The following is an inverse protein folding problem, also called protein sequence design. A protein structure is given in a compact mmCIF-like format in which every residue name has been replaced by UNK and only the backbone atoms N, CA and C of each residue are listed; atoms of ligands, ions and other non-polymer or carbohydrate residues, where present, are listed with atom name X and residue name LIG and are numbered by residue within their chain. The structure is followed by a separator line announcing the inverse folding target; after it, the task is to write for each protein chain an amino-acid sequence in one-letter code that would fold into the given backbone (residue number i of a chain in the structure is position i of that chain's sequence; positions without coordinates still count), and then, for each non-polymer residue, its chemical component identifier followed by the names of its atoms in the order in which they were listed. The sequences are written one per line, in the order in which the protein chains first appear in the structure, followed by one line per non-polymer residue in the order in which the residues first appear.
data_IF_909119808482
#
_entry.id   IF_909119808482
#
_cell.length_a   1.000
_cell.length_b   1.000
_cell.length_c   1.000
_cell.angle_alpha   90.00
_cell.angle_beta   90.00
_cell.angle_gamma   90.00
#
_symmetry.space_group_name_H-M   'P 1'
#
loop_
_entity.id
_entity.type
_entity.pdbx_description
1 polymer ?
#
# COMPACT_ATOMS: atom_id res chain seq x y z
N UNK A 1 -64.22 -42.36 -71.83
CA UNK A 1 -64.59 -41.76 -70.77
C UNK A 1 -63.93 -42.13 -69.57
N UNK A 2 -63.11 -43.36 -69.85
CA UNK A 2 -62.87 -44.08 -67.97
C UNK A 2 -61.22 -43.22 -67.77
N UNK A 3 -60.28 -42.77 -68.37
CA UNK A 3 -59.17 -42.23 -67.99
C UNK A 3 -58.83 -40.69 -67.46
N UNK A 4 -59.83 -39.83 -67.92
CA UNK A 4 -59.85 -38.31 -67.15
C UNK A 4 -60.57 -38.36 -65.77
N UNK A 5 -61.30 -39.25 -65.61
CA UNK A 5 -62.15 -39.27 -64.44
C UNK A 5 -60.86 -39.86 -63.20
N UNK A 6 -60.29 -40.81 -63.42
CA UNK A 6 -58.91 -40.94 -62.32
C UNK A 6 -57.90 -40.48 -62.45
N UNK A 7 -57.44 -38.96 -63.22
CA UNK A 7 -56.39 -38.22 -63.67
C UNK A 7 -57.28 -37.00 -62.38
N UNK A 8 -58.24 -36.45 -62.59
CA UNK A 8 -58.61 -36.03 -62.10
C UNK A 8 -59.21 -35.69 -59.67
N UNK A 9 -59.69 -37.33 -59.70
CA UNK A 9 -59.44 -38.02 -58.59
C UNK A 9 -57.70 -38.02 -57.86
N UNK A 10 -56.74 -38.05 -58.21
CA UNK A 10 -55.51 -38.31 -57.79
C UNK A 10 -54.70 -36.70 -57.81
N UNK A 11 -55.22 -35.67 -58.36
CA UNK A 11 -55.07 -34.81 -58.24
C UNK A 11 -55.52 -33.80 -56.70
N UNK A 12 -57.00 -34.12 -56.94
CA UNK A 12 -57.02 -33.74 -55.74
C UNK A 12 -57.17 -34.66 -54.30
N UNK A 13 -57.14 -35.53 -54.35
CA UNK A 13 -56.01 -36.24 -53.38
C UNK A 13 -54.86 -35.79 -53.01
N UNK A 14 -54.02 -35.74 -53.83
CA UNK A 14 -52.42 -34.82 -54.03
C UNK A 14 -52.64 -33.30 -53.14
N UNK A 15 -53.97 -32.50 -53.77
CA UNK A 15 -53.68 -31.57 -53.08
C UNK A 15 -54.04 -31.23 -51.64
N UNK A 16 -55.08 -32.10 -51.02
CA UNK A 16 -55.48 -32.51 -49.66
C UNK A 16 -54.37 -33.32 -48.89
N UNK A 17 -53.96 -33.70 -49.24
CA UNK A 17 -52.50 -34.23 -48.56
C UNK A 17 -51.42 -33.26 -48.50
N UNK A 18 -51.20 -32.28 -49.31
CA UNK A 18 -50.50 -31.02 -49.39
C UNK A 18 -50.83 -29.90 -48.36
N UNK A 19 -52.51 -29.72 -48.77
CA UNK A 19 -52.68 -28.94 -47.18
C UNK A 19 -53.22 -29.65 -45.89
N UNK A 20 -52.74 -31.12 -46.00
CA UNK A 20 -52.73 -31.60 -44.24
C UNK A 20 -51.33 -31.04 -43.81
N UNK A 21 -50.73 -31.46 -44.62
CA UNK A 21 -48.98 -31.75 -44.42
C UNK A 21 -49.02 -30.21 -43.71
N UNK A 22 -49.24 -29.35 -44.87
CA UNK A 22 -49.20 -27.29 -44.45
C UNK A 22 -49.56 -26.80 -42.96
N UNK A 23 -50.73 -27.48 -43.11
CA UNK A 23 -51.99 -27.44 -41.74
C UNK A 23 -50.71 -28.31 -40.59
N UNK A 24 -50.42 -29.45 -40.30
CA UNK A 24 -49.32 -30.21 -39.79
C UNK A 24 -48.04 -29.11 -39.46
N UNK A 25 -47.32 -28.86 -40.69
CA UNK A 25 -46.51 -27.81 -40.31
C UNK A 25 -47.19 -26.21 -39.81
N UNK A 26 -48.07 -25.84 -40.09
CA UNK A 26 -48.08 -24.67 -39.58
C UNK A 26 -48.54 -25.02 -37.66
N UNK A 27 -49.20 -26.11 -37.13
CA UNK A 27 -49.52 -26.70 -36.07
C UNK A 27 -48.50 -26.45 -34.73
N UNK A 28 -47.17 -27.28 -35.79
CA UNK A 28 -46.01 -27.30 -34.71
C UNK A 28 -45.36 -26.45 -34.45
N UNK A 29 -44.83 -25.59 -36.15
CA UNK A 29 -44.53 -23.89 -35.75
C UNK A 29 -45.09 -23.45 -34.57
N UNK A 30 -46.72 -23.27 -34.68
CA UNK A 30 -47.23 -22.79 -33.23
C UNK A 30 -47.08 -23.30 -31.90
N UNK A 31 -46.72 -24.81 -31.49
CA UNK A 31 -46.75 -25.38 -30.68
C UNK A 31 -44.82 -25.00 -30.50
N UNK A 32 -44.15 -25.05 -31.05
CA UNK A 32 -43.14 -24.41 -30.91
C UNK A 32 -42.85 -23.10 -30.58
N UNK A 33 -43.30 -21.97 -30.94
CA UNK A 33 -43.72 -20.67 -30.62
C UNK A 33 -44.09 -20.82 -29.29
N UNK A 34 -45.31 -21.44 -29.44
CA UNK A 34 -46.09 -21.35 -27.67
C UNK A 34 -44.98 -21.70 -26.37
N UNK A 35 -43.86 -23.11 -26.90
CA UNK A 35 -43.06 -23.48 -25.90
C UNK A 35 -41.92 -22.30 -25.91
N UNK A 36 -41.66 -21.76 -27.04
CA UNK A 36 -40.49 -20.98 -26.64
C UNK A 36 -41.15 -19.59 -26.11
N UNK A 37 -42.76 -19.14 -26.45
CA UNK A 37 -42.80 -18.23 -25.38
C UNK A 37 -42.83 -18.82 -23.72
N UNK A 38 -43.40 -19.95 -23.55
CA UNK A 38 -43.70 -20.44 -22.36
C UNK A 38 -41.99 -20.09 -21.44
N UNK A 39 -41.11 -20.68 -22.14
CA UNK A 39 -39.52 -21.00 -21.47
C UNK A 39 -39.19 -19.72 -21.23
N UNK A 40 -39.27 -18.24 -22.79
CA UNK A 40 -38.96 -17.02 -22.08
C UNK A 40 -39.75 -16.64 -21.06
N UNK A 41 -40.97 -17.00 -21.01
CA UNK A 41 -41.69 -16.44 -19.49
C UNK A 41 -41.38 -17.08 -18.25
N UNK A 42 -40.81 -18.45 -18.25
CA UNK A 42 -40.34 -18.66 -17.04
C UNK A 42 -39.01 -18.57 -16.32
N UNK A 43 -37.78 -18.70 -17.74
CA UNK A 43 -36.68 -17.74 -17.23
C UNK A 43 -37.15 -16.34 -16.88
N UNK A 44 -37.92 -15.14 -17.45
CA UNK A 44 -38.28 -14.44 -16.72
C UNK A 44 -38.70 -14.29 -15.22
N UNK A 45 -39.70 -15.00 -15.01
CA UNK A 45 -40.14 -15.39 -13.42
C UNK A 45 -39.35 -16.02 -12.82
N UNK A 46 -38.76 -16.38 -12.99
CA UNK A 46 -37.07 -17.05 -12.26
C UNK A 46 -35.78 -16.09 -12.38
N UNK A 47 -36.20 -15.11 -13.07
CA UNK A 47 -34.95 -13.43 -13.23
C UNK A 47 -35.95 -13.20 -11.97
N UNK A 48 -36.93 -12.84 -11.75
CA UNK A 48 -37.87 -11.63 -10.87
C UNK A 48 -38.18 -12.48 -9.20
N UNK A 49 -37.85 -13.98 -9.69
CA UNK A 49 -37.69 -14.03 -8.47
C UNK A 49 -36.07 -14.28 -7.46
N UNK A 50 -35.12 -14.63 -8.16
CA UNK A 50 -33.97 -14.51 -7.98
C UNK A 50 -33.43 -14.32 -8.98
N UNK A 51 -33.00 -12.63 -9.03
CA UNK A 51 -32.41 -11.70 -9.91
C UNK A 51 -30.68 -11.90 -10.15
N UNK A 52 -30.34 -12.83 -11.08
CA UNK A 52 -28.90 -13.12 -10.99
C UNK A 52 -28.42 -12.06 -11.87
N UNK A 53 -27.58 -10.97 -11.70
CA UNK A 53 -26.55 -9.90 -13.05
C UNK A 53 -26.54 -10.94 -13.76
N UNK A 54 -27.30 -10.01 -14.94
CA UNK A 54 -27.24 -10.22 -16.25
C UNK A 54 -25.68 -10.49 -17.02
N UNK A 55 -25.06 -11.82 -17.93
CA UNK A 55 -23.87 -12.23 -18.37
C UNK A 55 -23.65 -11.07 -18.49
N UNK A 56 -22.01 -10.35 -18.36
CA UNK A 56 -21.49 -9.20 -19.06
C UNK A 56 -21.57 -9.62 -20.52
N UNK A 57 -22.68 -9.26 -20.90
CA UNK A 57 -22.51 -9.30 -22.82
C UNK A 57 -21.90 -8.33 -23.54
N UNK A 58 -21.26 -7.58 -22.62
CA UNK A 58 -20.26 -6.89 -23.08
C UNK A 58 -19.00 -7.20 -22.30
N UNK A 59 -17.99 -7.49 -23.16
CA UNK A 59 -16.08 -7.45 -22.32
C UNK A 59 -16.20 -6.39 -21.38
N UNK A 60 -16.11 -5.97 -20.01
CA UNK A 60 -16.15 -4.85 -19.37
C UNK A 60 -14.76 -4.35 -20.50
N UNK A 61 -14.75 -3.75 -21.04
CA UNK A 61 -13.30 -3.25 -21.66
C UNK A 61 -12.50 -2.59 -20.33
N UNK A 62 -11.77 -3.53 -20.14
CA UNK A 62 -10.87 -3.79 -18.94
C UNK A 62 -10.62 -1.69 -18.32
N UNK A 63 -10.86 -1.89 -17.42
CA UNK A 63 -10.76 -0.54 -17.12
C UNK A 63 -9.86 0.28 -17.39
N UNK A 64 -10.02 1.02 -18.33
CA UNK A 64 -8.86 1.66 -19.14
C UNK A 64 -7.94 2.46 -17.78
N UNK A 65 -6.87 1.67 -17.37
CA UNK A 65 -6.49 2.15 -16.20
C UNK A 65 -5.43 3.87 -16.87
N UNK A 66 -6.26 5.28 -16.56
CA UNK A 66 -5.40 6.07 -17.06
C UNK A 66 -4.62 6.34 -15.71
N UNK A 67 -3.65 6.73 -16.01
CA UNK A 67 -2.63 7.34 -14.63
C UNK A 67 -3.89 8.48 -14.42
N UNK A 68 -3.44 9.21 -12.98
CA UNK A 68 -3.90 9.86 -12.02
C UNK A 68 -3.23 11.38 -12.62
N UNK A 69 -4.54 12.47 -12.59
CA UNK A 69 -3.91 13.39 -12.81
C UNK A 69 -3.54 14.62 -11.65
N UNK A 70 -2.72 15.63 -11.75
CA UNK A 70 -2.27 16.55 -11.25
C UNK A 70 -3.10 17.26 -10.83
N UNK A 71 -3.08 17.49 -8.85
CA UNK A 71 -4.00 18.60 -8.50
C UNK A 71 -3.67 20.10 -7.56
N UNK A 72 -3.03 19.74 -6.78
CA UNK A 72 -1.97 20.96 -6.53
C UNK A 72 -0.61 20.20 -5.69
N UNK A 73 0.45 21.34 -5.08
CA UNK A 73 1.45 20.72 -4.62
C UNK A 73 1.41 21.61 -3.09
N UNK A 74 1.73 20.81 -2.01
CA UNK A 74 2.20 21.33 -0.56
C UNK A 74 3.57 22.02 -0.87
N UNK A 75 3.75 23.13 -0.43
CA UNK A 75 5.30 23.72 -0.10
C UNK A 75 5.36 24.07 1.12
N UNK A 76 6.87 24.48 1.37
CA UNK A 76 7.12 24.51 3.14
C UNK A 76 7.53 23.62 3.76
N UNK A 77 8.26 22.64 2.57
CA UNK A 77 9.57 21.70 2.74
C UNK A 77 10.67 21.93 2.64
N UNK A 78 11.57 21.01 3.11
CA UNK A 78 12.92 21.30 2.58
C UNK A 78 13.37 19.70 2.80
N UNK A 79 14.03 19.16 1.36
CA UNK A 79 14.24 17.91 1.07
C UNK A 79 13.17 17.10 1.95
N UNK A 80 11.80 16.98 1.55
CA UNK A 80 11.13 16.04 2.15
C UNK A 80 11.67 14.18 1.60
N UNK A 81 11.34 13.09 2.55
CA UNK A 81 11.26 12.13 2.43
C UNK A 81 10.53 11.40 2.56
N UNK A 82 10.12 11.66 3.61
CA UNK A 82 8.55 10.47 3.94
C UNK A 82 6.96 11.21 4.10
N UNK A 83 6.19 10.53 3.41
CA UNK A 83 4.06 11.28 3.48
C UNK A 83 3.63 10.58 4.17
N UNK A 84 2.96 10.39 5.18
CA UNK A 84 2.24 9.65 5.50
C UNK A 84 1.02 10.61 5.62
N UNK A 85 -0.67 9.55 5.52
CA UNK A 85 -1.77 10.53 5.80
C UNK A 85 -2.61 10.03 7.22
N UNK A 86 -3.44 10.99 7.96
CA UNK A 86 -3.72 10.45 8.97
C UNK A 86 -5.36 9.33 8.47
N UNK A 87 -5.35 8.46 9.53
CA UNK A 87 -6.56 8.02 8.67
C UNK A 87 -8.11 8.20 8.59
N UNK A 88 -8.21 9.45 9.02
CA UNK A 88 -9.50 10.60 8.80
C UNK A 88 -9.14 11.09 7.49
N UNK A 89 -7.93 11.18 7.22
CA UNK A 89 -7.52 12.21 5.77
C UNK A 89 -7.52 13.51 6.35
N UNK A 90 -7.41 13.95 7.50
CA UNK A 90 -7.67 15.55 7.92
C UNK A 90 -6.03 15.52 8.10
N UNK A 91 -5.06 14.85 8.38
CA UNK A 91 -3.84 15.26 8.47
C UNK A 91 -2.78 15.06 7.20
N UNK A 92 -1.48 15.41 7.51
CA UNK A 92 -0.51 15.04 6.05
C UNK A 92 0.32 15.25 6.92
N UNK A 93 1.39 14.12 7.65
CA UNK A 93 2.50 14.26 8.06
C UNK A 93 3.83 14.11 7.12
N UNK A 94 4.78 15.00 6.76
CA UNK A 94 6.04 15.27 6.17
C UNK A 94 6.94 15.07 6.92
N UNK A 95 7.78 14.12 6.39
CA UNK A 95 9.71 14.01 7.03
C UNK A 95 10.44 15.01 6.75
N UNK A 96 11.42 15.52 6.91
CA UNK A 96 12.76 16.49 6.39
C UNK A 96 13.38 16.14 6.52
N UNK A 97 14.89 16.38 5.38
CA UNK A 97 16.75 15.92 5.66
C UNK A 97 17.42 16.87 5.45
N UNK A 98 16.06 18.14 4.93
CA UNK A 98 16.77 19.32 4.98
C UNK A 98 16.78 20.52 5.92
N UNK A 99 17.01 21.40 6.58
CA UNK A 99 16.57 22.76 7.38
C UNK A 99 16.73 21.58 8.32
N UNK A 100 15.76 22.01 9.75
CA UNK A 100 16.15 22.03 10.13
C UNK A 100 15.71 20.42 10.98
N UNK A 101 15.21 19.61 9.99
CA UNK A 101 15.21 18.22 9.59
C UNK A 101 13.59 17.61 10.90
N UNK A 102 12.91 18.70 10.44
CA UNK A 102 11.32 18.37 10.90
C UNK A 102 10.41 17.47 10.55
N UNK A 103 9.27 16.92 11.37
CA UNK A 103 8.29 16.23 11.08
C UNK A 103 7.00 17.46 11.08
N UNK A 104 7.04 17.75 9.46
CA UNK A 104 5.22 19.01 9.76
C UNK A 104 4.15 18.13 9.56
N UNK A 105 3.41 18.96 9.89
CA UNK A 105 1.42 18.12 10.21
C UNK A 105 1.32 19.43 8.85
N UNK A 106 0.18 19.06 7.70
CA UNK A 106 -0.36 19.68 7.06
C UNK A 106 -1.70 19.29 7.17
N UNK A 107 -2.69 20.12 6.68
CA UNK A 107 -4.44 20.21 6.21
C UNK A 107 -4.11 19.63 5.02
N UNK A 108 -5.53 19.67 4.60
CA UNK A 108 -6.04 18.96 2.71
C UNK A 108 -5.31 20.44 2.10
N UNK A 109 -5.26 21.58 2.33
CA UNK A 109 -4.96 22.80 1.80
C UNK A 109 -3.73 23.16 1.36
N UNK A 110 -2.83 22.01 2.19
CA UNK A 110 -1.42 22.55 2.00
C UNK A 110 -1.17 23.43 3.76
N UNK A 111 -1.83 23.92 4.10
CA UNK A 111 -1.46 24.94 5.65
C UNK A 111 -0.61 24.33 6.50
N UNK A 112 0.40 24.66 6.80
CA UNK A 112 0.90 24.06 7.95
C UNK A 112 -0.09 24.08 9.53
N UNK A 113 -0.14 23.10 10.06
CA UNK A 113 -0.82 22.79 11.14
C UNK A 113 0.49 22.94 12.19
N UNK A 114 1.54 22.29 12.29
CA UNK A 114 2.61 22.28 13.28
C UNK A 114 4.20 21.62 12.70
N UNK A 115 4.39 21.48 13.59
CA UNK A 115 5.64 20.82 13.26
C UNK A 115 6.14 20.02 14.70
N UNK A 116 7.14 18.99 14.83
CA UNK A 116 7.84 18.32 15.93
C UNK A 116 9.17 17.95 15.53
N UNK A 117 10.26 17.35 16.31
CA UNK A 117 11.45 16.56 16.27
C UNK A 117 11.28 15.76 16.95
N UNK A 118 12.77 14.58 16.86
CA UNK A 118 13.28 13.42 17.63
C UNK A 118 13.66 14.47 18.56
N UNK A 119 12.62 14.01 20.01
CA UNK A 119 13.23 14.66 21.10
C UNK A 119 14.44 14.54 21.90
N UNK A 120 14.78 15.78 22.53
CA UNK A 120 16.00 15.50 23.04
C UNK A 120 17.41 15.54 22.10
N UNK A 121 17.31 15.59 20.82
CA UNK A 121 18.32 16.24 19.35
C UNK A 121 18.11 17.35 19.39
N UNK A 122 20.25 17.59 18.56
CA UNK A 122 20.28 18.75 18.18
C UNK A 122 19.62 18.47 16.28
N UNK A 123 19.85 19.11 15.63
CA UNK A 123 19.83 18.99 13.93
C UNK A 123 20.14 18.18 13.95
N UNK A 124 22.01 17.87 13.60
CA UNK A 124 23.24 16.82 13.68
C UNK A 124 22.84 15.45 13.89
N UNK A 125 22.01 15.37 15.20
CA UNK A 125 21.44 13.84 15.98
C UNK A 125 20.30 13.56 15.52
N UNK A 126 19.42 14.26 14.41
CA UNK A 126 18.40 13.60 13.73
C UNK A 126 18.16 13.31 12.45
N UNK A 127 17.78 12.20 11.64
CA UNK A 127 17.11 12.33 10.49
C UNK A 127 15.84 11.59 10.28
N UNK A 128 14.99 12.00 10.65
CA UNK A 128 13.32 11.21 10.13
C UNK A 128 13.39 10.90 8.78
N UNK A 129 13.08 9.88 8.10
CA UNK A 129 12.78 9.27 7.13
C UNK A 129 11.67 8.86 6.49
N UNK A 130 11.06 8.06 6.76
CA UNK A 130 9.79 7.33 6.22
C UNK A 130 8.75 7.65 8.01
N UNK A 131 7.82 7.57 6.94
CA UNK A 131 6.35 7.96 8.18
C UNK A 131 5.30 6.65 7.97
N UNK A 132 4.86 6.17 9.22
CA UNK A 132 3.54 5.77 9.10
C UNK A 132 2.15 5.82 10.18
N UNK A 133 0.85 5.94 9.91
CA UNK A 133 0.09 6.54 10.88
C UNK A 133 -0.63 4.94 10.82
N UNK A 134 -0.72 4.56 12.46
CA UNK A 134 -1.54 3.67 12.77
C UNK A 134 -2.98 4.03 12.92
N UNK A 135 -3.67 3.52 12.59
CA UNK A 135 -5.41 3.03 12.27
C UNK A 135 -5.74 3.67 13.87
N UNK A 136 -5.35 3.72 15.09
CA UNK A 136 -5.38 4.95 16.44
C UNK A 136 -5.09 6.28 16.20
N UNK A 137 -4.11 6.72 14.78
CA UNK A 137 -3.44 8.03 15.09
C UNK A 137 -2.42 8.01 15.53
N UNK A 138 -1.73 6.95 16.13
CA UNK A 138 -0.27 6.90 16.33
C UNK A 138 0.45 7.34 15.05
N UNK A 139 1.58 7.85 15.06
CA UNK A 139 2.62 8.24 13.96
C UNK A 139 3.64 7.40 14.39
N UNK A 140 4.00 6.90 13.29
CA UNK A 140 5.67 6.05 13.50
C UNK A 140 6.69 6.45 12.69
N UNK A 141 8.02 6.96 13.13
CA UNK A 141 8.71 7.69 12.27
C UNK A 141 10.20 6.83 12.62
N UNK A 142 10.77 6.94 11.58
CA UNK A 142 12.23 6.10 11.27
C UNK A 142 13.10 7.26 11.32
N UNK A 143 14.01 7.01 12.53
CA UNK A 143 15.19 8.08 12.22
C UNK A 143 16.62 7.66 12.36
N UNK A 144 17.21 7.58 11.07
CA UNK A 144 18.49 6.78 10.76
C UNK A 144 19.60 7.36 11.73
N UNK A 145 19.31 8.60 12.32
CA UNK A 145 20.62 8.95 13.21
C UNK A 145 20.50 8.13 14.84
N UNK A 146 19.22 7.92 15.14
CA UNK A 146 18.84 7.14 16.41
C UNK A 146 18.79 5.64 16.18
N UNK A 147 18.93 5.12 15.00
CA UNK A 147 18.18 3.82 14.78
C UNK A 147 17.18 3.36 15.20
N UNK A 148 16.31 4.31 15.35
CA UNK A 148 14.80 4.04 16.16
C UNK A 148 13.85 4.23 14.99
N UNK A 149 12.48 3.70 15.92
CA UNK A 149 11.39 4.10 15.16
C UNK A 149 10.83 4.85 15.95
N UNK A 150 10.31 6.53 16.63
CA UNK A 150 10.01 6.80 17.30
C UNK A 150 8.40 7.05 17.26
N UNK A 151 7.76 6.82 18.13
CA UNK A 151 5.76 6.91 18.31
C UNK A 151 5.42 8.18 18.83
N UNK A 152 4.80 8.79 17.86
CA UNK A 152 3.92 10.06 18.77
C UNK A 152 2.62 9.83 18.71
N UNK A 153 1.66 10.70 19.38
CA UNK A 153 0.48 11.31 18.81
C UNK A 153 0.32 11.88 17.84
N UNK A 154 -0.79 12.10 17.14
CA UNK A 154 -1.67 12.96 15.91
C UNK A 154 -1.01 14.38 16.07
N UNK A 155 -0.74 14.93 17.70
CA UNK A 155 -0.08 16.24 17.38
C UNK A 155 1.54 16.61 17.26
N UNK A 156 1.92 15.64 17.29
CA UNK A 156 3.27 15.06 17.73
C UNK A 156 3.88 15.29 19.20
N UNK A 157 3.41 14.86 20.01
CA UNK A 157 3.98 14.53 21.66
C UNK A 157 4.19 13.45 21.68
N UNK A 158 5.72 12.94 21.97
CA UNK A 158 6.65 11.84 21.98
C UNK A 158 5.58 10.75 22.52
N UNK A 159 5.88 10.10 22.70
CA UNK A 159 5.13 8.92 23.01
C UNK A 159 6.17 7.80 23.61
N UNK A 160 7.16 6.85 22.49
CA UNK A 160 7.85 5.80 22.79
C UNK A 160 8.68 5.76 21.56
N UNK A 161 9.73 4.94 21.88
CA UNK A 161 10.77 4.26 20.74
C UNK A 161 10.91 2.82 20.86
N UNK A 162 10.63 2.72 19.42
CA UNK A 162 11.11 1.15 18.91
C UNK A 162 12.59 1.03 19.35
N UNK A 163 13.37 0.30 19.96
CA UNK A 163 15.18 0.75 19.95
C UNK A 163 15.61 -0.55 19.23
N UNK A 164 14.55 -1.80 19.07
CA UNK A 164 15.31 -2.98 18.78
C UNK A 164 13.77 -3.99 17.99
N UNK A 165 13.96 -5.19 17.64
CA UNK A 165 12.57 -6.17 17.41
C UNK A 165 12.04 -6.36 18.52
N UNK A 166 12.75 -6.44 19.71
CA UNK A 166 12.18 -6.88 20.88
C UNK A 166 12.35 -5.78 22.32
N UNK A 167 12.34 -4.52 22.16
CA UNK A 167 12.66 -3.46 22.93
C UNK A 167 12.17 -1.92 22.66
N UNK A 168 10.86 -1.79 23.74
CA UNK A 168 10.84 -0.42 23.18
C UNK A 168 11.68 0.06 24.30
N UNK A 169 11.83 1.49 24.49
CA UNK A 169 12.17 2.64 25.40
C UNK A 169 11.73 2.48 27.18
N UNK A 170 10.24 2.22 26.78
CA UNK A 170 9.46 2.38 27.86
C UNK A 170 9.66 1.06 28.54
N UNK A 171 9.91 0.03 27.76
CA UNK A 171 10.22 -1.87 28.29
C UNK A 171 11.80 -1.39 29.23
N UNK A 172 12.24 -0.80 28.29
CA UNK A 172 13.65 -0.35 28.76
C UNK A 172 14.15 -0.13 30.22
N UNK A 173 13.25 1.27 30.55
CA UNK A 173 12.99 1.96 31.56
C UNK A 173 12.12 0.93 32.54
N UNK A 174 11.07 0.34 32.13
CA UNK A 174 10.47 -0.51 33.42
C UNK A 174 11.67 -1.66 33.69
N UNK A 175 11.99 -2.04 33.27
CA UNK A 175 13.45 -3.11 33.47
C UNK A 175 14.48 -2.43 34.50
N UNK A 176 14.58 -1.72 34.01
CA UNK A 176 16.03 -1.03 34.74
C UNK A 176 15.33 -0.03 36.41
N UNK A 177 14.12 0.31 36.27
CA UNK A 177 13.58 0.58 37.48
C UNK A 177 12.66 0.02 38.72
N UNK A 178 12.61 -1.19 37.81
CA UNK A 178 12.25 -3.17 38.42
C UNK A 178 10.90 -1.99 38.55
N UNK A 179 10.18 -1.70 37.94
CA UNK A 179 8.45 -1.36 37.90
C UNK A 179 8.21 -1.17 37.03
N UNK A 180 7.05 -0.41 36.85
CA UNK A 180 6.12 0.52 35.21
C UNK A 180 6.80 1.95 35.97
N UNK A 181 7.36 2.30 34.46
CA UNK A 181 7.54 3.70 34.75
C UNK A 181 6.26 5.00 35.04
N UNK A 182 6.59 6.07 36.33
CA UNK A 182 5.70 6.50 36.94
C UNK A 182 4.88 7.58 35.97
N UNK A 183 3.71 7.46 35.96
CA UNK A 183 2.99 8.22 35.42
C UNK A 183 3.16 10.00 35.11
N UNK A 184 3.11 10.38 34.20
CA UNK A 184 4.13 12.28 34.05
C UNK A 184 5.52 12.06 33.90
N UNK A 185 5.93 11.20 33.97
CA UNK A 185 7.12 10.88 33.73
C UNK A 185 7.44 10.82 32.36
N UNK A 186 8.65 11.70 31.72
CA UNK A 186 9.18 12.30 30.46
C UNK A 186 10.34 11.12 30.32
N UNK A 187 10.51 11.15 29.13
CA UNK A 187 11.85 9.74 28.86
C UNK A 187 12.32 10.11 26.93
N UNK A 188 12.95 10.37 26.46
CA UNK A 188 14.03 10.13 25.41
C UNK A 188 15.24 9.47 25.07
N UNK A 189 15.37 9.11 24.39
CA UNK A 189 16.69 8.16 23.54
C UNK A 189 17.70 8.75 22.81
N UNK A 190 18.84 8.80 22.54
CA UNK A 190 20.00 9.86 22.26
C UNK A 190 20.90 8.60 22.03
N UNK A 191 20.88 8.24 20.53
CA UNK A 191 21.53 6.85 20.39
C UNK A 191 23.25 7.56 20.08
N UNK A 192 23.09 8.92 19.30
CA UNK A 192 24.63 9.31 18.87
C UNK A 192 25.31 9.62 20.31
N UNK A 193 24.42 9.84 21.30
CA UNK A 193 25.27 10.18 23.06
C UNK A 193 25.08 8.85 23.51
N UNK A 194 24.91 7.85 22.81
CA UNK A 194 24.81 6.79 23.75
C UNK A 194 23.55 6.64 25.22
N UNK A 195 22.77 7.50 25.29
CA UNK A 195 22.05 7.92 26.17
C UNK A 195 20.53 8.11 26.87
N UNK A 196 20.18 7.31 27.45
CA UNK A 196 18.43 7.71 27.90
C UNK A 196 18.38 8.76 28.96
N UNK A 197 17.40 9.59 28.26
CA UNK A 197 17.13 10.85 29.69
C UNK A 197 15.57 10.47 30.01
N UNK A 198 15.74 10.98 31.31
CA UNK A 198 14.54 10.40 32.33
C UNK A 198 14.23 11.55 33.46
N UNK A 199 12.94 12.20 33.45
CA UNK A 199 12.92 12.88 34.16
C UNK A 199 11.44 12.83 34.96
N UNK A 200 11.84 12.39 36.45
CA UNK A 200 10.05 12.12 36.83
C UNK A 200 8.91 13.50 37.18
N UNK A 201 8.10 13.39 37.09
CA UNK A 201 7.48 14.62 37.64
C UNK A 201 7.92 14.96 39.47
N UNK A 202 8.81 16.55 39.05
CA UNK A 202 9.16 17.32 40.39
C UNK A 202 10.26 16.86 40.36
N UNK A 203 11.32 15.98 39.54
CA UNK A 203 12.54 15.29 39.47
C UNK A 203 13.26 16.25 38.65
N UNK A 204 15.02 16.60 38.88
CA UNK A 204 15.58 16.54 38.22
C UNK A 204 15.87 15.69 36.81
N UNK A 205 16.21 16.43 35.30
CA UNK A 205 16.52 15.02 34.47
C UNK A 205 17.47 14.26 34.72
N UNK A 206 17.93 13.11 34.56
CA UNK A 206 18.26 11.80 34.83
C UNK A 206 19.22 11.63 33.62
N UNK A 207 19.84 11.50 33.07
CA UNK A 207 20.98 10.42 32.30
C UNK A 207 21.62 9.08 32.40
N UNK A 208 20.94 8.03 32.19
CA UNK A 208 20.93 6.49 31.99
C UNK A 208 21.85 6.34 31.05
N UNK A 209 22.48 5.13 31.11
CA UNK A 209 23.01 4.59 29.72
C UNK A 209 22.23 4.11 29.51
N UNK A 210 22.71 3.98 27.63
CA UNK A 210 21.77 3.35 26.67
C UNK A 210 21.82 1.73 27.20
N UNK A 211 20.61 1.34 26.31
CA UNK A 211 20.68 -0.06 26.19
C UNK A 211 21.98 -0.87 25.35
N UNK A 212 22.42 -1.81 25.96
CA UNK A 212 23.21 -2.77 25.04
C UNK A 212 22.91 -3.55 24.11
N UNK A 213 22.20 -3.08 22.76
CA UNK A 213 20.98 -3.81 21.83
C UNK A 213 22.13 -4.31 20.91
N UNK A 214 21.52 -5.45 20.17
CA UNK A 214 22.26 -5.09 18.53
C UNK A 214 21.85 -4.17 17.45
N UNK A 215 22.21 -3.81 17.03
CA UNK A 215 22.38 -3.19 15.90
C UNK A 215 21.52 -3.14 15.05
N UNK A 216 20.28 -2.05 14.98
CA UNK A 216 19.28 -2.02 13.59
C UNK A 216 19.07 -0.79 13.18
N UNK A 217 19.14 -0.98 11.89
CA UNK A 217 18.90 0.60 11.39
C UNK A 217 17.40 0.62 10.14
N UNK A 218 16.25 1.08 11.51
CA UNK A 218 15.51 0.51 10.85
C UNK A 218 14.93 1.86 9.47
N UNK A 219 14.45 1.78 8.08
CA UNK A 219 14.36 2.69 6.91
C UNK A 219 12.74 2.41 7.46
N UNK A 220 12.27 1.58 6.37
CA UNK A 220 10.47 1.74 5.88
C UNK A 220 9.83 1.24 6.83
N UNK A 221 8.59 2.43 6.83
CA UNK A 221 8.15 1.66 8.04
C UNK A 221 6.55 1.79 7.59
N UNK A 222 5.53 1.02 7.01
CA UNK A 222 3.99 0.38 6.76
C UNK A 222 3.08 -0.21 7.21
N UNK A 223 2.14 0.49 7.98
CA UNK A 223 1.12 -0.91 8.43
C UNK A 223 0.24 -0.91 6.92
N UNK A 224 0.01 -2.19 7.30
CA UNK A 224 -0.83 -3.40 6.38
C UNK A 224 -2.26 -3.35 6.96
N UNK A 225 -3.30 -3.73 5.87
CA UNK A 225 -4.79 -3.18 6.27
C UNK A 225 -5.23 -4.13 7.82
N UNK A 226 -4.71 -4.74 8.56
CA UNK A 226 -4.57 -6.01 9.80
C UNK A 226 -3.88 -5.21 10.86
N UNK A 227 -3.19 -3.99 10.38
CA UNK A 227 -2.73 -3.35 11.58
C UNK A 227 -1.44 -3.85 11.82
N UNK A 228 -0.52 -4.57 10.88
CA UNK A 228 1.08 -5.42 11.37
C UNK A 228 1.33 -3.81 10.51
N UNK A 229 2.86 -3.59 11.49
CA UNK A 229 3.51 -2.93 10.81
C UNK A 229 4.96 -3.89 10.06
N UNK A 230 5.11 -3.21 9.12
CA UNK A 230 6.28 -3.68 7.83
C UNK A 230 7.21 -2.98 8.50
N UNK A 231 8.70 -3.26 8.80
CA UNK A 231 9.75 -2.43 8.73
C UNK A 231 10.88 -3.10 7.89
N UNK A 232 11.34 -2.79 6.95
CA UNK A 232 12.62 -2.57 6.34
C UNK A 232 13.52 -2.08 7.24
N UNK A 233 15.06 -2.99 7.38
CA UNK A 233 15.77 -3.45 8.03
C UNK A 233 17.34 -3.10 7.31
N UNK A 234 17.92 -2.06 7.37
CA UNK A 234 19.19 -1.73 6.47
C UNK A 234 20.17 -3.02 7.12
N UNK A 235 20.27 -2.76 8.44
CA UNK A 235 21.58 -3.56 9.30
C UNK A 235 21.80 -4.94 8.27
N UNK A 236 20.77 -5.54 8.41
CA UNK A 236 20.96 -7.27 7.81
C UNK A 236 19.99 -7.63 6.19
N UNK A 237 19.56 -6.22 6.37
CA UNK A 237 18.92 -6.03 5.26
C UNK A 237 17.86 -6.86 4.73
N UNK A 238 17.06 -7.02 5.98
CA UNK A 238 15.39 -7.58 6.24
C UNK A 238 14.37 -6.80 6.00
N UNK A 239 13.51 -7.62 6.23
CA UNK A 239 11.75 -7.35 6.19
C UNK A 239 11.49 -7.82 7.51
N UNK A 240 10.83 -6.90 8.64
CA UNK A 240 9.95 -7.61 10.02
C UNK A 240 9.26 -6.52 9.69
N UNK A 241 8.17 -7.76 10.18
CA UNK A 241 6.56 -8.00 10.14
C UNK A 241 6.34 -7.76 11.99
N UNK A 242 5.43 -6.69 12.45
CA UNK A 242 5.50 -6.52 13.56
C UNK A 242 3.85 -6.74 13.79
N UNK A 243 3.08 -7.87 14.72
CA UNK A 243 1.94 -8.11 14.75
C UNK A 243 0.90 -6.70 15.37
N UNK A 244 -0.19 -6.70 14.90
CA UNK A 244 -0.82 -6.16 15.38
C UNK A 244 -1.22 -5.80 17.25
N UNK A 245 -1.42 -5.20 17.85
CA UNK A 245 -1.39 -5.37 18.87
C UNK A 245 -0.35 -5.15 19.82
N UNK A 246 0.46 -5.66 19.61
CA UNK A 246 2.29 -6.38 19.79
C UNK A 246 2.98 -4.78 19.80
N UNK A 247 2.54 -3.38 19.26
CA UNK A 247 2.98 -2.42 18.98
C UNK A 247 2.53 -1.49 20.67
N UNK A 248 2.24 -1.90 21.87
CA UNK A 248 1.85 -1.18 23.33
C UNK A 248 3.64 -1.14 24.00
N UNK A 249 3.71 -0.10 24.56
CA UNK A 249 4.45 0.54 25.08
C UNK A 249 5.16 -0.89 26.25
N UNK A 250 3.60 -1.67 26.98
CA UNK A 250 4.52 -2.68 27.45
C UNK A 250 4.33 -4.28 27.12
N UNK A 251 3.86 -4.02 25.77
CA UNK A 251 3.93 -5.80 25.35
C UNK A 251 4.53 -5.72 24.16
N UNK A 252 5.64 -5.09 23.60
CA UNK A 252 6.10 -5.27 22.37
C UNK A 252 6.63 -6.93 22.47
N UNK A 253 5.75 -7.69 22.08
CA UNK A 253 6.14 -9.27 21.81
C UNK A 253 6.71 -9.61 20.60
N UNK A 254 8.24 -9.70 21.01
CA UNK A 254 9.08 -9.98 20.17
C UNK A 254 8.60 -10.68 19.28
N UNK A 255 9.22 -10.43 18.29
CA UNK A 255 9.57 -11.46 16.86
C UNK A 255 9.80 -12.48 17.65
N UNK A 256 9.41 -13.38 18.23
CA UNK A 256 9.90 -14.95 18.96
C UNK A 256 10.20 -15.38 17.29
N UNK A 257 11.30 -15.42 16.79
CA UNK A 257 11.08 -16.62 15.63
C UNK A 257 11.63 -15.80 14.21
N UNK A 258 12.53 -16.79 13.37
CA UNK A 258 12.64 -16.42 12.10
C UNK A 258 11.29 -16.61 11.15
N UNK A 259 9.97 -16.63 11.82
CA UNK A 259 8.97 -16.82 11.05
C UNK A 259 8.64 -15.58 10.28
N UNK A 260 8.97 -14.29 10.95
CA UNK A 260 8.35 -12.99 10.66
C UNK A 260 9.82 -11.87 10.13
N UNK A 261 10.69 -12.26 9.93
CA UNK A 261 11.67 -12.07 9.62
C UNK A 261 12.52 -12.76 7.93
N UNK A 262 12.56 -11.97 7.13
CA UNK A 262 12.86 -12.31 6.18
C UNK A 262 14.11 -11.93 5.15
N UNK A 263 14.79 -12.07 4.12
CA UNK A 263 15.72 -11.59 3.16
C UNK A 263 17.06 -11.44 3.85
N UNK A 264 17.89 -11.02 3.07
CA UNK A 264 19.59 -10.87 3.51
C UNK A 264 20.20 -10.06 2.71
N UNK A 265 21.21 -9.92 2.89
CA UNK A 265 22.01 -9.04 1.86
C UNK A 265 22.74 -10.01 0.92
N UNK A 266 22.13 -8.97 -0.38
CA UNK A 266 22.93 -9.44 -1.78
C UNK A 266 21.86 -9.35 -3.05
N UNK A 267 21.76 -9.81 -4.01
CA UNK A 267 21.26 -9.55 -5.12
C UNK A 267 21.12 -11.19 -6.08
N UNK A 268 21.14 -12.16 -5.09
CA UNK A 268 19.77 -13.09 -5.85
C UNK A 268 18.12 -12.79 -5.17
N UNK A 269 17.99 -14.01 -5.63
CA UNK A 269 16.32 -14.10 -5.29
C UNK A 269 15.54 -13.85 -4.04
N UNK A 270 16.34 -14.36 -3.07
CA UNK A 270 16.25 -14.08 -1.55
C UNK A 270 16.32 -13.02 -1.07
N UNK A 271 17.39 -12.15 -1.85
CA UNK A 271 18.22 -10.89 -1.03
C UNK A 271 17.97 -9.92 -1.59
N UNK A 272 18.32 -8.67 -0.55
CA UNK A 272 18.20 -7.41 -1.18
C UNK A 272 19.29 -6.74 -0.98
N UNK A 273 19.17 -5.45 -1.45
CA UNK A 273 20.37 -4.51 -1.23
C UNK A 273 19.81 -2.95 -1.35
N UNK A 274 19.50 -2.71 -0.32
CA UNK A 274 19.16 -1.71 0.73
C UNK A 274 17.53 -1.66 0.39
N UNK A 275 16.92 -2.20 1.00
CA UNK A 275 15.44 -2.06 0.75
C UNK A 275 14.69 -1.33 1.53
N UNK A 276 14.10 -0.41 0.92
CA UNK A 276 13.17 1.10 1.16
C UNK A 276 12.18 0.26 2.01
N UNK A 277 10.74 -0.11 1.07
CA UNK A 277 9.59 0.00 1.83
C UNK A 277 8.75 -1.23 1.46
N UNK A 278 8.35 -2.03 2.19
CA UNK A 278 7.49 -2.70 2.41
C UNK A 278 6.32 -2.84 2.55
N UNK A 279 4.93 -3.42 1.45
CA UNK A 279 3.64 -3.23 1.70
C UNK A 279 2.84 -4.68 1.42
N UNK A 280 1.65 -4.55 1.82
CA UNK A 280 0.58 -6.18 1.32
C UNK A 280 0.16 -6.22 0.41
N UNK A 281 -0.07 -6.33 -0.38
CA UNK A 281 -1.59 -6.61 -1.32
C UNK A 281 -3.08 -7.32 -0.51
N UNK A 282 -4.08 -7.86 -1.30
CA UNK A 282 -5.25 -8.19 -0.51
C UNK A 282 -4.84 -9.83 -0.67
N UNK A 283 -3.85 -10.84 -0.79
CA UNK A 283 -3.75 -11.96 -0.76
C UNK A 283 -2.87 -12.05 0.22
N UNK A 284 -2.37 -11.15 0.73
CA UNK A 284 -0.98 -11.23 1.96
C UNK A 284 0.07 -11.28 1.08
N UNK A 285 0.55 -10.79 0.25
CA UNK A 285 1.39 -10.94 -0.17
C UNK A 285 2.65 -10.26 0.16
N UNK A 286 3.83 -10.05 0.36
CA UNK A 286 4.71 -8.68 0.73
C UNK A 286 5.22 -8.31 -0.60
N UNK A 287 5.42 -7.13 -0.99
CA UNK A 287 5.94 -6.28 -2.21
C UNK A 287 7.31 -5.54 -1.53
N UNK A 288 8.16 -5.52 -1.48
CA UNK A 288 9.59 -5.00 -1.20
C UNK A 288 9.98 -3.90 -2.62
N UNK A 289 10.68 -3.20 -2.19
CA UNK A 289 11.42 -1.78 -3.02
C UNK A 289 12.70 -2.69 -2.59
N UNK A 290 12.95 -2.90 -3.49
CA UNK A 290 14.68 -3.50 -3.23
C UNK A 290 15.44 -2.61 -4.07
N UNK A 291 15.73 -1.38 -3.50
CA UNK A 291 16.49 0.09 -3.98
C UNK A 291 17.42 -0.33 -4.58
N UNK A 292 18.66 -0.87 -4.27
CA UNK A 292 20.02 -0.74 -5.18
C UNK A 292 20.13 -2.12 -6.06
N UNK A 293 18.89 -3.28 -6.03
CA UNK A 293 18.53 -3.97 -7.14
C UNK A 293 17.76 -3.53 -8.24
N UNK A 294 17.47 -2.36 -7.76
CA UNK A 294 15.87 -1.66 -8.85
C UNK A 294 15.12 -2.64 -9.52
N UNK A 295 14.36 -3.29 -8.73
CA UNK A 295 13.48 -4.01 -8.18
C UNK A 295 12.29 -4.10 -7.56
N UNK A 296 11.18 -4.70 -7.31
CA UNK A 296 10.33 -4.93 -6.64
C UNK A 296 10.32 -6.22 -6.26
N UNK A 297 10.92 -7.09 -5.04
CA UNK A 297 10.46 -8.53 -4.83
C UNK A 297 9.35 -8.87 -4.05
N UNK A 298 8.56 -9.96 -4.36
CA UNK A 298 7.29 -10.20 -4.10
C UNK A 298 7.46 -11.73 -3.09
N UNK A 299 7.03 -11.84 -2.04
CA UNK A 299 6.95 -12.62 -0.82
C UNK A 299 5.83 -13.30 -0.48
N UNK A 300 5.77 -14.83 -0.41
CA UNK A 300 4.35 -14.93 0.35
C UNK A 300 4.27 -13.95 2.34
N UNK A 301 2.99 -14.27 2.35
CA UNK A 301 3.03 -13.79 4.18
C UNK A 301 4.03 -15.05 5.03
N UNK A 302 4.36 -15.90 4.72
CA UNK A 302 5.37 -16.67 5.67
C UNK A 302 6.59 -16.02 5.64
N UNK A 303 7.12 -15.17 4.67
CA UNK A 303 8.20 -14.64 4.12
C UNK A 303 9.54 -15.84 3.16
N UNK A 304 8.60 -16.61 2.16
CA UNK A 304 9.31 -17.43 1.18
C UNK A 304 9.17 -16.31 -0.15
N UNK A 305 10.22 -16.34 -0.64
CA UNK A 305 10.73 -15.72 -2.14
C UNK A 305 9.01 -16.39 -3.06
N UNK A 306 8.66 -15.32 -3.98
CA UNK A 306 8.36 -15.46 -5.17
C UNK A 306 8.49 -15.60 -6.41
N UNK A 307 8.92 -14.16 -6.50
CA UNK A 307 9.72 -13.67 -7.90
C UNK A 307 9.74 -12.51 -7.15
N UNK A 308 10.20 -11.64 -8.65
CA UNK A 308 10.89 -9.99 -8.94
C UNK A 308 10.49 -9.71 -10.04
N UNK A 309 10.53 -8.62 -9.75
CA UNK A 309 10.10 -7.42 -11.36
C UNK A 309 10.31 -6.31 -11.15
N UNK A 310 10.17 -5.57 -12.15
CA UNK A 310 10.62 -4.52 -12.06
C UNK A 310 12.04 -4.23 -13.01
N UNK A 311 12.75 -5.07 -13.05
CA UNK A 311 14.18 -5.90 -13.03
C UNK A 311 14.10 -5.65 -15.01
N UNK A 312 15.14 -4.78 -15.70
CA UNK A 312 15.24 -4.93 -16.97
C UNK A 312 15.44 -3.16 -17.51
N UNK A 313 14.84 -3.22 -19.05
CA UNK A 313 14.87 -2.28 -19.50
C UNK A 313 13.02 -2.24 -20.35
N UNK A 314 13.00 -1.04 -20.50
CA UNK A 314 11.42 -0.32 -20.94
C UNK A 314 10.67 0.31 -20.19
N UNK A 315 9.50 0.53 -20.40
CA UNK A 315 8.58 1.49 -19.31
C UNK A 315 8.70 1.07 -18.21
N UNK A 316 8.30 -0.99 -17.72
CA UNK A 316 8.11 -1.27 -16.52
C UNK A 316 9.53 -1.29 -15.79
N UNK A 317 10.37 -0.95 -16.09
CA UNK A 317 11.96 -0.81 -15.51
C UNK A 317 12.10 0.08 -14.34
N UNK A 318 12.38 -0.33 -13.24
CA UNK A 318 13.11 0.32 -11.94
C UNK A 318 14.15 0.88 -12.18
N UNK A 319 14.82 2.24 -11.87
CA UNK A 319 16.11 2.20 -11.80
C UNK A 319 16.50 2.43 -10.17
N UNK A 320 15.81 2.90 -9.38
CA UNK A 320 16.14 3.41 -7.79
C UNK A 320 14.50 3.53 -7.42
N UNK A 321 13.83 2.18 -7.37
CA UNK A 321 12.94 2.00 -6.39
C UNK A 321 12.86 2.21 -4.58
N UNK A 322 11.63 3.54 -4.32
CA UNK A 322 11.73 4.35 -2.90
C UNK A 322 10.74 3.20 -2.34
N UNK A 323 9.89 4.72 -1.83
CA UNK A 323 8.76 4.41 -1.92
C UNK A 323 7.71 3.51 -2.29
N UNK A 324 6.67 2.90 -1.51
CA UNK A 324 5.62 2.36 -2.18
C UNK A 324 4.27 2.56 -1.38
N UNK A 325 3.52 1.96 -2.56
CA UNK A 325 1.76 1.74 -1.74
C UNK A 325 1.02 0.94 -2.10
N UNK A 326 0.53 0.28 -1.86
CA UNK A 326 -0.66 -0.33 -2.40
C UNK A 326 -2.03 0.27 -2.02
N UNK A 327 -3.11 0.03 -3.26
CA UNK A 327 -4.30 0.84 -3.34
C UNK A 327 -5.27 -0.36 -2.73
N UNK A 328 -6.24 0.15 -2.73
CA UNK A 328 -7.76 -0.92 -2.60
C UNK A 328 -8.15 -1.20 -3.25
N UNK A 329 -7.78 -1.36 -5.21
CA UNK A 329 -7.85 -1.97 -6.40
C UNK A 329 -6.07 -2.87 -6.69
N UNK A 330 -5.36 -3.36 -5.65
CA UNK A 330 -3.93 -4.09 -5.66
C UNK A 330 -3.12 -3.28 -6.78
N UNK A 331 -3.62 -2.41 -6.79
CA UNK A 331 -2.54 -1.24 -7.43
C UNK A 331 -0.83 -1.46 -7.52
N UNK A 332 -0.12 -1.97 -7.26
CA UNK A 332 1.59 -0.99 -6.31
C UNK A 332 1.82 0.02 -7.28
N UNK A 333 1.60 1.16 -6.44
CA UNK A 333 2.64 2.87 -6.89
C UNK A 333 3.90 2.58 -6.56
N UNK A 334 4.79 2.82 -7.45
CA UNK A 334 6.16 2.69 -6.86
C UNK A 334 7.10 4.15 -7.39
N UNK A 335 7.74 4.69 -6.58
CA UNK A 335 8.46 6.22 -6.71
C UNK A 335 9.75 5.50 -6.99
N UNK A 336 9.78 5.88 -8.13
CA UNK A 336 11.36 5.24 -9.10
C UNK A 336 11.85 6.93 -8.77
N UNK A 337 12.75 7.17 -7.64
CA UNK A 337 13.56 8.39 -7.32
C UNK A 337 14.68 8.85 -8.66
N UNK A 338 15.10 7.92 -8.94
CA UNK A 338 16.64 8.32 -10.50
C UNK A 338 15.76 7.90 -11.84
N UNK A 339 14.33 6.59 -11.71
CA UNK A 339 13.42 7.60 -12.99
C UNK A 339 12.84 8.37 -12.99
N UNK A 340 11.92 9.24 -11.83
CA UNK A 340 12.07 10.82 -11.54
C UNK A 340 10.18 10.44 -12.25
N UNK A 341 9.98 9.21 -11.96
CA UNK A 341 8.70 8.83 -12.30
C UNK A 341 8.04 7.99 -10.85
N UNK A 342 6.47 7.83 -10.93
CA UNK A 342 5.78 6.81 -10.25
C UNK A 342 5.21 5.66 -11.72
N UNK A 343 5.42 4.46 -10.85
CA UNK A 343 5.20 3.61 -11.69
C UNK A 343 4.15 2.46 -11.02
N UNK A 344 3.28 2.16 -12.34
CA UNK A 344 2.01 1.23 -11.38
C UNK A 344 1.96 -0.05 -11.73
N UNK A 345 1.85 -0.94 -10.87
CA UNK A 345 1.44 -2.23 -11.37
C UNK A 345 0.50 -2.65 -10.95
N UNK A 346 -0.47 -3.88 -11.02
CA UNK A 346 -1.72 -4.26 -11.08
C UNK A 346 -1.03 -5.73 -10.31
N UNK A 347 -0.90 -6.17 -9.34
CA UNK A 347 -0.43 -7.10 -8.39
C UNK A 347 -1.64 -8.05 -8.20
N UNK A 348 -3.12 -8.15 -8.65
CA UNK A 348 -4.39 -8.98 -8.07
C UNK A 348 -3.77 -10.16 -8.83
N UNK A 349 -3.76 -10.17 -10.01
CA UNK A 349 -2.78 -11.73 -10.16
C UNK A 349 -1.71 -12.39 -9.76
N UNK A 350 -1.56 -13.78 -10.49
CA UNK A 350 -0.21 -13.72 -9.61
C UNK A 350 1.18 -13.75 -9.90
N UNK A 351 1.57 -12.87 -11.55
CA UNK A 351 2.02 -12.31 -11.92
C UNK A 351 1.94 -10.58 -11.99
N UNK A 352 2.49 -9.90 -11.32
CA UNK A 352 2.64 -8.72 -11.84
C UNK A 352 2.49 -7.88 -13.33
N UNK A 353 1.92 -6.61 -13.37
CA UNK A 353 1.13 -6.39 -14.55
C UNK A 353 1.94 -5.19 -15.16
N UNK A 354 2.64 -4.49 -15.40
CA UNK A 354 2.60 -2.91 -15.54
C UNK A 354 1.57 -2.17 -16.07
N UNK A 355 1.05 -1.46 -15.88
CA UNK A 355 -0.20 -0.82 -16.30
C UNK A 355 0.29 0.71 -17.09
N UNK A 356 1.23 1.78 -16.38
CA UNK A 356 1.59 2.98 -17.00
C UNK A 356 2.29 3.46 -15.83
N UNK A 357 3.53 4.68 -16.00
CA UNK A 357 3.64 5.46 -15.90
C UNK A 357 3.44 6.77 -15.63
N UNK A 358 3.67 7.80 -14.53
CA UNK A 358 3.32 8.97 -15.02
C UNK A 358 4.44 9.99 -14.18
N UNK A 359 4.44 11.12 -14.59
CA UNK A 359 5.30 12.07 -13.86
C UNK A 359 7.15 11.97 -15.75
N UNK A 360 7.67 12.73 -15.07
CA UNK A 360 9.35 12.68 -15.33
C UNK A 360 9.68 13.12 -14.72
N UNK A 361 11.24 13.92 -15.40
CA UNK A 361 12.04 15.01 -14.91
C UNK A 361 11.71 16.50 -14.68
N UNK A 362 11.46 16.96 -13.46
CA UNK A 362 11.52 18.53 -14.00
C UNK A 362 11.00 18.98 -12.69
N UNK A 363 10.78 20.68 -13.13
CA UNK A 363 10.40 21.06 -11.80
C UNK A 363 8.96 21.99 -11.75
N UNK A 364 8.46 21.91 -12.93
CA UNK A 364 7.37 21.79 -13.13
C UNK A 364 6.15 21.40 -12.73
N UNK A 365 4.33 21.72 -12.42
CA UNK A 365 3.75 20.56 -12.10
C UNK A 365 3.97 19.59 -12.64
N UNK A 366 3.30 18.38 -12.45
CA UNK A 366 3.13 16.71 -13.07
C UNK A 366 4.63 16.38 -13.10
N UNK A 367 5.73 17.11 -12.90
CA UNK A 367 7.21 16.72 -13.23
C UNK A 367 7.92 16.36 -11.72
N UNK A 368 8.44 15.25 -11.38
CA UNK A 368 9.17 15.29 -10.58
C UNK A 368 10.89 14.97 -10.69
N UNK A 369 11.24 15.86 -9.56
CA UNK A 369 13.27 15.51 -9.69
C UNK A 369 13.05 14.74 -8.01
N UNK A 370 13.47 13.61 -8.21
CA UNK A 370 13.89 12.46 -7.15
C UNK A 370 12.60 12.39 -6.47
N UNK A 371 11.67 11.77 -6.79
CA UNK A 371 10.36 11.30 -6.03
C UNK A 371 10.90 10.04 -5.05
N UNK A 372 10.51 10.51 -4.12
CA UNK A 372 10.67 9.70 -2.90
C UNK A 372 9.99 8.53 -2.36
N UNK A 373 8.93 9.37 -1.79
CA UNK A 373 7.67 8.21 -1.07
C UNK A 373 6.54 9.03 -2.18
N UNK A 374 5.55 7.65 -1.53
CA UNK A 374 3.95 7.94 -1.86
C UNK A 374 2.85 7.34 -0.80
N UNK A 375 1.85 8.20 -0.69
CA UNK A 375 0.77 7.21 0.06
C UNK A 375 -0.49 8.04 -0.70
N UNK A 376 -1.70 7.18 -0.31
CA UNK A 376 -2.77 7.41 -1.12
C UNK A 376 -3.82 7.11 0.13
N UNK A 377 -4.69 8.19 0.46
CA UNK A 377 -5.98 8.24 1.46
C UNK A 377 -6.86 7.61 0.74
N UNK A 378 -8.20 7.58 1.88
CA UNK A 378 -9.22 6.80 1.68
C UNK A 378 -10.07 7.34 0.82
N UNK A 379 -9.93 8.80 0.22
CA UNK A 379 -10.51 9.47 -0.69
C UNK A 379 -9.68 9.12 -2.22
N UNK A 380 -8.50 8.44 -2.35
CA UNK A 380 -7.69 8.29 -2.99
C UNK A 380 -6.99 9.30 -3.87
N UNK A 381 -6.56 10.14 -3.03
CA UNK A 381 -5.81 11.24 -3.62
C UNK A 381 -4.25 10.78 -3.07
N UNK A 382 -3.40 10.83 -3.95
CA UNK A 382 -1.89 10.19 -3.79
C UNK A 382 -0.94 11.61 -3.50
N UNK A 383 -0.35 11.38 -2.64
CA UNK A 383 0.97 12.44 -2.03
C UNK A 383 1.92 11.83 -2.33
N UNK A 384 2.64 12.40 -3.19
CA UNK A 384 4.03 12.02 -3.67
C UNK A 384 5.14 12.97 -2.88
N UNK A 385 5.90 12.53 -2.56
CA UNK A 385 7.32 13.07 -2.34
C UNK A 385 8.22 13.64 -3.36
N UNK A 386 8.11 14.78 -3.97
CA UNK A 386 9.14 15.74 -4.63
C UNK A 386 10.28 15.69 -4.23
N UNK A 387 11.33 15.74 -3.94
CA UNK A 387 12.21 15.78 -2.85
C UNK A 387 12.89 16.64 -3.02
N UNK A 388 14.17 16.77 -4.41
CA UNK A 388 14.54 17.73 -5.20
C UNK A 388 13.86 19.17 -5.22
N UNK A 389 12.34 18.75 -5.57
CA UNK A 389 11.87 20.43 -5.59
C UNK A 389 11.41 20.94 -4.52
N UNK A 390 11.23 20.14 -3.46
CA UNK A 390 11.04 20.69 -1.77
C UNK A 390 9.22 20.88 -2.16
N UNK A 391 8.63 19.74 -1.85
CA UNK A 391 7.53 19.68 -2.27
C UNK A 391 6.72 18.33 -2.41
N UNK A 392 5.69 18.59 -2.03
CA UNK A 392 4.50 17.34 -1.72
C UNK A 392 3.76 17.41 -3.24
N UNK A 393 3.56 16.80 -4.20
CA UNK A 393 2.56 16.78 -5.34
C UNK A 393 1.39 16.11 -4.88
N UNK A 394 0.36 16.38 -4.82
CA UNK A 394 -1.11 15.96 -4.76
C UNK A 394 -1.54 15.74 -6.36
N UNK A 395 -1.94 14.08 -6.20
CA UNK A 395 -2.57 13.72 -7.48
C UNK A 395 -4.14 13.10 -7.33
N UNK A 396 -4.83 13.14 -8.04
CA UNK A 396 -6.36 12.06 -8.19
C UNK A 396 -6.34 11.39 -9.26
N UNK A 397 -7.08 9.90 -9.30
CA UNK A 397 -7.63 9.50 -10.06
C UNK A 397 -8.71 9.93 -10.78
#
# INVERSE_FOLDING_TARGET
MSSENQTFESASEMDAEKEERRRRGLLLLLLLLLLLICCVGFLFVRYLIKPQPLPELVPVINQVNYPPTYAYSIYGVDKPVGVAVSPDSSRIYVSETGGERLIKIFNRDGQLLGSFTTPGTSIGERSPVYIAVAADGRVFVTDRMQDAILIYDADGNYIDSILGPEMTLSKYLNKHMGGLVPEGTTFYYNNMKGVVYLTQPGEIEQALPAPDLAEWDPLGVRFDKDGNLLVTVVTDQSVRIFPAGTLRSDSLVAFSGQANAFGSYGQEAEQFLFPNVAVVDSQGRVHVSDGNNGRVSMWDAQGKFILYYGRGTGDEALNLPRGAWMDEKNRLHVADAVGHTIRVYDVSGDEPVFLYKFGDLGDTDGLFYYPNDICIDNAGYLFIVDRENNRIQVWTY
#
